data_IF_730601714942
#
_entry.id   IF_730601714942
#
_cell.length_a   1.000
_cell.length_b   1.000
_cell.length_c   1.000
_cell.angle_alpha   90.00
_cell.angle_beta   90.00
_cell.angle_gamma   90.00
#
_symmetry.space_group_name_H-M   'P 1'
#
loop_
_entity.id
_entity.type
_entity.pdbx_description
1 polymer ?
#
# COMPACT_ATOMS: atom_id res chain seq x y z
N UNK A 1 22.43 -25.63 20.12
CA UNK A 1 22.32 -24.93 18.69
C UNK A 1 21.05 -23.71 19.48
N UNK A 2 21.53 -22.84 19.85
CA UNK A 2 20.40 -22.08 20.80
C UNK A 2 19.14 -21.76 19.29
N UNK A 3 18.51 -22.29 19.87
CA UNK A 3 17.03 -22.09 18.75
C UNK A 3 16.41 -20.59 18.95
N UNK A 4 17.31 -19.32 19.10
CA UNK A 4 16.97 -17.99 19.02
C UNK A 4 16.05 -17.93 17.88
N UNK A 5 14.40 -17.76 18.03
CA UNK A 5 13.46 -17.25 17.15
C UNK A 5 14.17 -15.70 16.90
N UNK A 6 13.98 -15.76 15.52
CA UNK A 6 15.13 -14.55 15.03
C UNK A 6 14.22 -13.25 15.46
N UNK A 7 13.92 -13.14 16.35
CA UNK A 7 12.89 -11.67 16.62
C UNK A 7 13.83 -11.09 18.03
N UNK A 8 14.66 -11.54 18.56
CA UNK A 8 15.57 -10.85 19.86
C UNK A 8 15.89 -9.95 19.46
N UNK A 9 16.03 -8.63 20.09
CA UNK A 9 17.19 -7.12 19.62
C UNK A 9 18.42 -7.69 19.54
N UNK A 10 18.78 -8.29 20.48
CA UNK A 10 20.14 -9.23 20.98
C UNK A 10 20.61 -9.93 19.12
N UNK A 11 19.73 -10.68 18.63
CA UNK A 11 19.92 -11.68 17.77
C UNK A 11 20.36 -10.88 16.21
N UNK A 12 19.43 -9.67 16.26
CA UNK A 12 19.27 -8.97 14.93
C UNK A 12 20.65 -7.64 14.88
N UNK A 13 20.94 -7.12 16.36
CA UNK A 13 21.94 -6.28 16.29
C UNK A 13 23.44 -7.15 15.84
N UNK A 14 23.53 -8.48 16.51
CA UNK A 14 24.66 -9.56 16.18
C UNK A 14 24.68 -10.04 14.78
N UNK A 15 23.59 -9.80 13.83
CA UNK A 15 23.82 -9.90 12.78
C UNK A 15 24.27 -8.86 11.93
N UNK A 16 23.54 -7.79 12.31
CA UNK A 16 23.79 -6.73 12.00
C UNK A 16 25.34 -6.31 11.71
N UNK A 17 25.96 -6.48 13.20
CA UNK A 17 27.55 -6.43 13.73
C UNK A 17 28.27 -7.32 12.47
N UNK A 18 27.82 -8.98 13.00
CA UNK A 18 28.29 -10.06 12.07
C UNK A 18 28.75 -9.56 10.90
N UNK A 19 27.46 -9.28 9.63
CA UNK A 19 27.87 -8.67 8.52
C UNK A 19 28.39 -7.21 8.22
N UNK A 20 28.83 -6.67 9.21
CA UNK A 20 29.12 -5.50 9.02
C UNK A 20 28.08 -4.33 8.52
N UNK A 21 27.02 -4.53 8.54
CA UNK A 21 26.06 -3.60 7.82
C UNK A 21 25.38 -2.79 8.75
N UNK A 22 25.28 -1.54 8.39
CA UNK A 22 23.97 -0.55 8.89
C UNK A 22 23.10 0.14 8.04
N UNK A 23 21.99 0.39 8.85
CA UNK A 23 20.72 0.43 8.58
C UNK A 23 20.63 1.64 7.30
N UNK A 24 20.66 1.70 6.21
CA UNK A 24 20.77 2.76 5.06
C UNK A 24 19.44 3.60 5.35
N UNK A 25 19.61 4.93 5.84
CA UNK A 25 18.76 5.80 5.82
C UNK A 25 17.65 6.47 4.67
N UNK A 26 19.24 6.26 3.28
CA UNK A 26 18.17 6.79 2.31
C UNK A 26 17.01 5.70 1.66
N UNK A 27 17.27 4.37 2.12
CA UNK A 27 16.26 3.04 1.82
C UNK A 27 15.54 3.02 2.62
N UNK A 28 15.42 3.69 4.21
CA UNK A 28 14.27 4.17 4.78
C UNK A 28 14.20 2.63 5.88
N UNK A 29 15.36 2.21 5.55
CA UNK A 29 14.98 0.47 6.84
C UNK A 29 15.66 1.57 8.28
N UNK A 30 14.03 0.36 8.65
CA UNK A 30 14.00 0.27 10.07
C UNK A 30 13.51 -1.44 10.14
N UNK A 31 14.34 -2.43 10.98
CA UNK A 31 14.25 -3.39 11.12
C UNK A 31 13.41 -3.68 12.30
N UNK A 32 12.32 -4.73 11.79
CA UNK A 32 11.32 -5.09 12.92
C UNK A 32 11.82 -6.36 13.39
N UNK A 33 12.35 -6.07 14.96
CA UNK A 33 12.59 -6.75 15.93
C UNK A 33 11.79 -7.20 16.98
N UNK A 34 9.95 -6.82 16.81
CA UNK A 34 9.73 -7.49 17.76
C UNK A 34 8.50 -8.61 17.42
N UNK A 35 8.41 -9.93 17.85
CA UNK A 35 8.19 -11.25 17.57
C UNK A 35 6.67 -10.99 17.46
N UNK A 36 6.52 -10.60 18.40
CA UNK A 36 4.80 -10.35 18.48
C UNK A 36 4.08 -9.56 17.43
N UNK A 37 4.65 -8.91 17.12
CA UNK A 37 4.24 -8.03 16.01
C UNK A 37 4.18 -8.66 15.01
N UNK A 38 5.16 -9.22 14.10
CA UNK A 38 5.32 -10.28 13.55
C UNK A 38 4.36 -11.70 13.13
N UNK A 39 4.19 -12.30 14.80
CA UNK A 39 3.12 -13.01 15.23
C UNK A 39 1.50 -12.77 14.17
N UNK A 40 1.42 -11.30 14.72
CA UNK A 40 0.42 -10.50 14.15
C UNK A 40 -0.09 -10.29 13.06
N UNK A 41 1.16 -9.86 12.17
CA UNK A 41 1.07 -9.41 11.00
C UNK A 41 0.86 -10.90 10.45
N UNK A 42 1.30 -12.21 10.57
CA UNK A 42 1.20 -13.26 10.15
C UNK A 42 0.08 -13.78 10.66
N UNK A 43 -0.77 -13.65 11.55
CA UNK A 43 -2.31 -13.90 11.76
C UNK A 43 -2.85 -13.32 11.26
N UNK A 44 -2.87 -11.70 10.55
CA UNK A 44 -3.56 -10.92 9.96
C UNK A 44 -3.78 -11.29 8.17
N UNK A 45 -2.89 -11.99 7.73
CA UNK A 45 -2.51 -12.28 6.36
C UNK A 45 -3.48 -13.43 6.33
N UNK A 46 -3.43 -14.37 7.38
CA UNK A 46 -4.59 -15.71 6.95
C UNK A 46 -4.04 -16.54 5.81
N UNK A 47 -2.58 -16.90 6.19
CA UNK A 47 -1.93 -17.70 5.60
C UNK A 47 -2.28 -19.03 5.90
N UNK A 48 -2.45 -19.84 4.72
CA UNK A 48 -2.30 -21.60 4.88
C UNK A 48 -1.19 -22.11 3.91
N UNK A 49 -1.29 -23.38 3.90
CA UNK A 49 -0.10 -24.09 3.36
C UNK A 49 -0.27 -23.98 1.31
N UNK A 50 -1.20 -23.79 1.37
CA UNK A 50 -1.76 -23.86 -0.23
C UNK A 50 -1.43 -22.10 -0.83
N UNK A 51 -1.15 -21.10 0.30
CA UNK A 51 -1.11 -19.91 0.06
C UNK A 51 0.52 -19.85 -0.89
N UNK A 52 0.62 -18.85 -1.68
CA UNK A 52 1.17 -17.56 -1.88
C UNK A 52 1.56 -16.20 -1.37
N UNK A 53 2.47 -16.38 -0.94
CA UNK A 53 2.60 -15.04 -0.11
C UNK A 53 3.72 -13.62 -0.83
N UNK A 54 3.63 -12.54 -1.61
CA UNK A 54 4.74 -12.01 -2.07
C UNK A 54 4.87 -10.83 -0.25
N UNK A 55 6.12 -10.96 -0.08
CA UNK A 55 6.89 -10.22 0.58
C UNK A 55 7.49 -9.05 0.05
N UNK A 56 7.84 -7.54 0.16
CA UNK A 56 8.01 -6.43 -0.11
C UNK A 56 9.11 -6.23 0.75
N UNK A 57 10.26 -5.71 0.94
CA UNK A 57 11.40 -5.52 1.57
C UNK A 57 11.13 -6.24 2.63
N UNK A 58 12.04 -7.54 2.64
CA UNK A 58 12.85 -8.42 3.37
C UNK A 58 13.19 -7.94 4.77
N UNK A 59 13.98 -7.03 4.29
CA UNK A 59 15.35 -6.81 4.77
C UNK A 59 15.73 -7.85 5.43
N UNK A 60 16.28 -8.21 7.03
CA UNK A 60 17.04 -9.12 7.70
C UNK A 60 16.32 -10.52 7.53
N UNK A 61 15.17 -10.65 7.12
CA UNK A 61 14.15 -11.35 7.34
C UNK A 61 13.44 -11.78 8.60
N UNK A 62 13.25 -10.80 9.24
CA UNK A 62 12.26 -11.12 10.56
C UNK A 62 11.33 -11.85 10.17
N UNK A 63 10.59 -10.77 9.27
CA UNK A 63 9.16 -11.00 8.92
C UNK A 63 8.75 -12.28 7.65
N UNK A 64 10.12 -12.58 7.12
CA UNK A 64 9.91 -13.52 6.48
C UNK A 64 10.09 -15.28 6.72
N UNK A 65 10.77 -14.98 8.38
CA UNK A 65 10.81 -16.71 9.20
C UNK A 65 9.49 -16.38 9.19
N UNK A 66 8.09 -15.82 9.65
CA UNK A 66 6.89 -15.69 10.19
C UNK A 66 6.40 -16.19 9.16
N UNK A 67 6.17 -15.65 8.24
CA UNK A 67 5.88 -16.00 6.77
C UNK A 67 6.23 -17.14 6.14
N UNK A 68 7.15 -17.87 6.35
CA UNK A 68 7.80 -19.08 5.82
C UNK A 68 7.33 -20.07 6.78
N UNK A 69 7.09 -19.93 8.30
CA UNK A 69 6.82 -21.02 8.89
C UNK A 69 5.20 -21.30 9.14
N UNK A 70 4.16 -20.44 8.63
CA UNK A 70 2.71 -20.55 8.46
C UNK A 70 2.75 -21.68 7.58
N UNK A 71 3.89 -21.94 6.55
CA UNK A 71 4.15 -23.49 5.62
C UNK A 71 3.96 -22.53 4.01
N UNK A 72 3.35 -21.27 4.02
CA UNK A 72 3.03 -20.44 2.46
C UNK A 72 3.67 -20.52 2.18
N UNK A 73 3.80 -21.09 0.34
CA UNK A 73 5.04 -19.82 -0.16
C UNK A 73 5.28 -18.55 -0.20
N UNK A 74 6.44 -18.19 0.08
CA UNK A 74 7.33 -17.26 0.08
C UNK A 74 7.81 -16.83 -0.93
N UNK A 75 7.32 -15.83 -1.55
CA UNK A 75 8.47 -14.89 -2.76
C UNK A 75 8.69 -13.52 -2.38
N UNK A 76 10.07 -13.43 -1.93
CA UNK A 76 10.36 -11.89 -1.19
C UNK A 76 11.21 -11.06 -1.86
N UNK A 77 10.92 -9.82 -1.99
CA UNK A 77 12.13 -8.65 -3.04
C UNK A 77 12.45 -8.21 -2.23
N UNK A 78 13.69 -8.27 -2.46
CA UNK A 78 14.84 -7.10 -1.64
C UNK A 78 15.95 -6.09 -2.83
N UNK A 79 15.45 -5.13 -2.65
CA UNK A 79 16.71 -3.93 -3.14
C UNK A 79 17.95 -4.08 -2.96
N UNK A 80 17.78 -3.81 -1.64
CA UNK A 80 19.58 -3.95 -1.11
C UNK A 80 19.96 -4.84 -1.46
N UNK A 81 20.99 -5.18 -2.11
CA UNK A 81 22.35 -6.35 -2.50
C UNK A 81 22.54 -6.40 -1.11
N UNK A 82 23.01 -5.76 -0.75
CA UNK A 82 24.10 -5.92 0.95
C UNK A 82 23.32 -6.93 1.99
N UNK A 83 21.87 -6.96 1.70
CA UNK A 83 21.12 -7.88 2.65
C UNK A 83 20.98 -9.09 2.60
N UNK A 84 21.33 -9.52 0.83
CA UNK A 84 20.83 -11.10 0.64
C UNK A 84 21.66 -11.85 1.43
N UNK A 85 23.16 -11.94 1.67
CA UNK A 85 23.87 -12.79 2.43
C UNK A 85 23.26 -13.04 4.10
N UNK A 86 23.05 -11.90 4.55
CA UNK A 86 21.98 -11.93 5.55
C UNK A 86 21.02 -12.97 5.58
N UNK A 87 20.21 -12.16 3.97
CA UNK A 87 18.70 -12.94 4.48
C UNK A 87 19.27 -14.88 3.47
N UNK A 88 20.14 -14.90 3.11
CA UNK A 88 20.61 -16.73 2.95
C UNK A 88 21.16 -17.21 4.27
N UNK A 89 21.33 -16.30 5.08
CA UNK A 89 22.04 -17.01 6.53
C UNK A 89 20.31 -17.35 7.55
N UNK A 90 19.88 -16.43 7.38
CA UNK A 90 18.30 -15.89 8.08
C UNK A 90 17.25 -17.05 7.86
N UNK A 91 17.34 -17.29 6.41
CA UNK A 91 16.37 -18.01 5.78
C UNK A 91 17.06 -19.58 5.66
N UNK A 92 18.41 -19.74 6.19
CA UNK A 92 18.60 -21.04 6.07
C UNK A 92 18.05 -22.57 6.39
N UNK A 93 17.40 -23.07 5.68
CA UNK A 93 16.39 -24.54 6.65
C UNK A 93 14.93 -23.99 5.94
N UNK A 94 14.55 -23.13 5.61
CA UNK A 94 13.94 -22.56 4.77
C UNK A 94 13.26 -22.67 3.23
N UNK A 95 12.55 -24.12 2.61
CA UNK A 95 12.70 -24.51 1.62
C UNK A 95 11.46 -23.79 0.60
N UNK A 96 10.80 -22.90 1.22
CA UNK A 96 9.34 -22.97 1.14
C UNK A 96 9.69 -21.19 0.69
N UNK A 97 10.91 -20.84 1.13
CA UNK A 97 11.29 -18.94 0.53
C UNK A 97 12.26 -18.83 -0.51
N UNK A 98 11.92 -18.15 -1.73
CA UNK A 98 12.32 -17.56 -2.64
C UNK A 98 12.65 -16.02 -2.41
N UNK A 99 14.32 -15.32 -2.43
CA UNK A 99 14.28 -13.89 -2.87
C UNK A 99 14.63 -13.65 -4.00
N UNK A 100 14.13 -12.59 -4.31
CA UNK A 100 14.32 -12.09 -5.57
C UNK A 100 15.22 -10.78 -5.28
N UNK A 101 16.00 -10.59 -6.18
CA UNK A 101 16.52 -8.81 -5.79
C UNK A 101 16.29 -8.00 -6.63
N UNK A 102 15.69 -7.24 -6.59
CA UNK A 102 15.06 -6.23 -7.45
C UNK A 102 14.44 -5.34 -6.97
N UNK A 103 14.04 -4.02 -7.86
CA UNK A 103 12.92 -2.93 -7.23
C UNK A 103 11.60 -3.30 -7.17
N UNK A 104 10.72 -3.31 -6.71
CA UNK A 104 9.16 -4.18 -6.36
C UNK A 104 8.44 -3.23 -7.28
N UNK A 105 8.91 -1.54 -7.81
CA UNK A 105 8.22 -0.62 -8.82
C UNK A 105 8.55 -1.16 -10.25
N UNK A 106 10.20 -2.25 -10.41
CA UNK A 106 9.91 -2.56 -11.84
C UNK A 106 10.11 -4.08 -12.31
N UNK A 107 10.01 -5.11 -11.38
CA UNK A 107 10.26 -6.15 -11.34
C UNK A 107 8.36 -6.51 -11.84
N UNK A 108 8.25 -7.77 -12.81
CA UNK A 108 7.25 -8.33 -13.09
C UNK A 108 6.72 -9.39 -11.94
N UNK A 109 5.77 -8.61 -11.29
CA UNK A 109 5.39 -8.96 -10.05
C UNK A 109 4.55 -10.62 -10.27
N UNK A 110 3.75 -10.36 -11.44
CA UNK A 110 3.08 -11.59 -11.61
C UNK A 110 3.89 -12.62 -12.21
N UNK A 111 5.02 -12.82 -13.16
CA UNK A 111 6.39 -13.41 -12.83
C UNK A 111 6.96 -14.10 -12.15
N UNK A 112 7.17 -13.48 -11.11
CA UNK A 112 7.95 -13.65 -10.17
C UNK A 112 7.44 -14.28 -8.87
N UNK A 113 6.24 -14.29 -8.76
CA UNK A 113 5.03 -15.09 -8.02
C UNK A 113 4.49 -15.98 -8.30
N UNK A 114 4.29 -16.39 -9.83
CA UNK A 114 3.87 -17.65 -10.29
C UNK A 114 3.22 -18.38 -9.79
N UNK A 115 1.65 -17.73 -9.31
CA UNK A 115 0.41 -17.95 -8.69
C UNK A 115 -0.66 -17.69 -9.32
N UNK A 116 -1.97 -18.32 -9.49
CA UNK A 116 -3.52 -17.93 -9.48
C UNK A 116 -3.51 -16.96 -8.65
N UNK A 117 -3.24 -16.88 -7.80
CA UNK A 117 -3.84 -16.15 -6.29
C UNK A 117 -2.70 -15.77 -5.50
N UNK A 118 -2.62 -14.76 -4.90
CA UNK A 118 -1.79 -14.40 -3.88
C UNK A 118 -1.98 -13.22 -2.71
N UNK A 119 -1.32 -13.56 -1.74
CA UNK A 119 -1.43 -12.47 -0.61
C UNK A 119 -0.29 -11.38 -0.49
N UNK A 120 -0.32 -10.38 -0.05
CA UNK A 120 1.36 -9.41 0.05
C UNK A 120 1.19 -9.28 1.47
N UNK A 121 2.33 -9.49 2.34
CA UNK A 121 2.28 -8.60 3.54
C UNK A 121 4.05 -7.88 3.54
N UNK A 122 4.45 -6.65 4.20
CA UNK A 122 5.45 -6.08 3.92
C UNK A 122 5.29 -4.96 5.10
N UNK A 123 7.07 -4.94 5.69
CA UNK A 123 7.23 -3.64 6.70
C UNK A 123 7.35 -2.85 5.39
N UNK A 124 6.55 -2.18 4.84
CA UNK A 124 6.81 -1.10 3.87
C UNK A 124 8.17 -0.20 3.98
N UNK A 125 8.67 0.54 3.34
CA UNK A 125 9.65 1.68 3.55
C UNK A 125 8.77 3.04 3.58
N UNK A 126 9.11 3.40 4.43
CA UNK A 126 8.09 5.17 4.63
C UNK A 126 8.02 6.07 3.37
N UNK A 127 9.20 6.39 2.90
CA UNK A 127 9.11 6.98 1.94
C UNK A 127 8.40 6.71 0.56
N UNK A 128 8.57 5.42 0.22
CA UNK A 128 7.36 5.01 -0.85
C UNK A 128 6.39 4.31 -0.69
N UNK A 129 6.13 3.91 0.98
CA UNK A 129 5.02 3.61 0.66
C UNK A 129 3.79 3.91 0.29
N UNK A 130 3.55 4.94 -0.35
CA UNK A 130 2.37 4.98 -1.34
C UNK A 130 2.34 4.50 -3.01
N UNK A 131 3.53 4.86 -3.63
CA UNK A 131 4.20 4.28 -4.94
C UNK A 131 4.02 2.83 -4.82
N UNK A 132 4.74 1.92 -3.75
CA UNK A 132 4.08 0.51 -3.88
C UNK A 132 3.04 -0.16 -3.61
N UNK A 133 2.08 0.42 -2.92
CA UNK A 133 0.84 0.20 -2.92
C UNK A 133 0.09 0.68 -3.83
N UNK A 134 0.22 1.65 -4.82
CA UNK A 134 -0.48 2.07 -5.74
C UNK A 134 0.12 1.15 -6.97
N UNK A 135 1.06 0.95 -7.43
CA UNK A 135 1.71 -0.47 -8.15
C UNK A 135 1.30 -1.89 -8.45
N UNK A 136 0.92 -2.15 -6.56
CA UNK A 136 0.35 -3.75 -6.40
C UNK A 136 -1.28 -3.45 -6.56
N UNK A 137 -1.75 -2.21 -6.81
CA UNK A 137 -3.57 -2.06 -6.98
C UNK A 137 -3.62 -2.09 -8.33
N UNK A 138 -2.59 -0.98 -9.17
CA UNK A 138 -3.43 -0.25 -10.65
C UNK A 138 -3.05 -1.44 -11.42
N UNK A 139 -2.01 -2.56 -11.16
CA UNK A 139 -1.47 -3.55 -12.01
C UNK A 139 -2.67 -4.64 -12.11
N UNK A 140 -3.71 -4.52 -11.15
CA UNK A 140 -4.64 -5.70 -11.47
C UNK A 140 -3.94 -6.41 -11.39
N UNK A 141 -3.57 -7.31 -10.54
CA UNK A 141 -2.95 -8.58 -10.32
C UNK A 141 -4.06 -9.06 -9.49
N UNK A 142 -3.23 -10.62 -9.49
CA UNK A 142 -4.71 -11.47 -8.99
C UNK A 142 -4.42 -11.41 -6.96
N UNK A 143 -4.34 -10.44 -6.62
CA UNK A 143 -3.90 -9.86 -5.35
C UNK A 143 -5.54 -9.95 -4.51
N UNK A 144 -5.39 -11.36 -3.16
CA UNK A 144 -6.52 -11.39 -2.38
C UNK A 144 -6.60 -10.27 -1.45
N UNK A 145 -5.30 -10.05 -0.59
CA UNK A 145 -4.93 -9.53 0.33
C UNK A 145 -3.91 -8.78 0.75
N UNK A 146 -3.66 -7.65 1.09
CA UNK A 146 -2.40 -6.95 1.53
C UNK A 146 -2.65 -6.32 2.90
N UNK A 147 -1.08 -7.06 3.80
CA UNK A 147 -1.32 -6.73 5.00
C UNK A 147 0.40 -5.93 4.93
N UNK A 148 0.04 -4.66 5.63
CA UNK A 148 1.06 -3.90 5.16
C UNK A 148 1.46 -2.87 6.50
N UNK A 149 2.94 -3.15 6.95
CA UNK A 149 2.94 -1.92 8.17
C UNK A 149 3.46 -0.58 7.43
N UNK A 150 2.73 0.36 7.71
CA UNK A 150 3.05 1.48 7.31
C UNK A 150 3.14 2.64 8.26
N UNK A 151 3.68 4.15 8.30
CA UNK A 151 3.60 4.83 9.18
C UNK A 151 1.91 5.49 9.77
N UNK A 152 1.97 5.52 10.82
CA UNK A 152 0.11 5.56 10.98
C UNK A 152 -0.78 6.36 10.78
N UNK A 153 0.14 7.70 10.19
CA UNK A 153 -0.78 8.72 9.78
C UNK A 153 -1.32 8.31 8.23
N UNK A 154 -0.25 7.66 7.59
CA UNK A 154 -1.06 6.93 5.85
C UNK A 154 -1.41 5.72 6.09
N UNK A 155 -1.91 5.03 7.29
CA UNK A 155 -2.57 4.22 7.44
C UNK A 155 -4.18 5.13 7.89
N UNK A 156 -4.15 6.03 8.84
CA UNK A 156 -5.28 6.90 9.12
C UNK A 156 -5.75 7.42 8.00
N UNK A 157 -5.30 8.04 6.68
CA UNK A 157 -5.46 8.57 5.44
C UNK A 157 -6.43 7.42 4.32
N UNK A 158 -5.71 5.58 4.26
CA UNK A 158 -5.82 5.29 4.04
C UNK A 158 -7.33 4.81 4.26
N UNK A 159 -7.85 4.58 5.78
CA UNK A 159 -9.08 4.36 5.86
C UNK A 159 -10.00 5.63 6.24
N UNK A 160 -9.43 6.83 6.10
CA UNK A 160 -9.85 8.03 6.42
C UNK A 160 -11.45 7.98 5.53
N UNK A 161 -12.55 8.69 5.80
CA UNK A 161 -13.42 8.96 5.65
C UNK A 161 -14.28 10.47 5.08
N UNK A 162 -15.22 10.80 3.80
CA UNK A 162 -15.58 11.90 3.21
C UNK A 162 -16.07 12.94 4.15
N UNK A 163 -15.48 14.07 3.97
CA UNK A 163 -15.08 15.15 5.53
C UNK A 163 -14.56 15.45 6.29
N UNK A 164 -13.47 14.28 6.17
CA UNK A 164 -12.78 14.34 7.18
C UNK A 164 -11.06 14.94 6.74
N UNK A 165 -10.26 15.39 7.64
CA UNK A 165 -8.92 16.30 7.53
C UNK A 165 -8.07 15.48 6.47
N UNK A 166 -8.26 14.15 7.26
CA UNK A 166 -7.19 12.83 6.55
C UNK A 166 -7.46 12.20 4.95
N UNK A 167 -8.88 12.54 4.28
CA UNK A 167 -9.22 12.01 3.73
C UNK A 167 -8.46 12.41 2.11
N UNK A 168 -8.42 11.74 1.12
CA UNK A 168 -7.80 12.21 0.13
C UNK A 168 -7.63 11.71 -0.77
N UNK A 169 -6.70 11.37 -1.90
CA UNK A 169 -6.80 10.88 -3.47
C UNK A 169 -6.17 9.17 -2.55
N UNK A 170 -5.32 9.14 -1.74
CA UNK A 170 -5.34 7.96 -1.10
C UNK A 170 -6.15 7.20 -0.77
N UNK A 171 -7.14 7.99 -0.27
CA UNK A 171 -8.50 7.14 0.70
C UNK A 171 -9.44 6.49 -0.15
N UNK A 172 -9.75 8.21 -1.38
CA UNK A 172 -10.51 6.92 -2.49
C UNK A 172 -9.63 6.33 -2.85
N UNK A 173 -8.83 5.78 -3.50
CA UNK A 173 -7.86 5.57 -4.79
C UNK A 173 -7.93 3.82 -3.89
N UNK A 174 -7.28 3.45 -2.65
CA UNK A 174 -7.11 2.17 -1.63
C UNK A 174 -8.84 1.76 -1.38
N UNK A 175 -9.81 2.11 -0.80
CA UNK A 175 -11.39 2.04 -0.93
C UNK A 175 -11.57 1.65 -2.10
N UNK A 176 -11.39 2.15 -3.34
CA UNK A 176 -12.09 1.79 -4.69
C UNK A 176 -11.47 0.05 -4.59
N UNK A 177 -10.75 -0.04 -4.22
CA UNK A 177 -9.66 -1.30 -4.79
C UNK A 177 -9.95 -2.41 -3.75
N UNK A 178 -10.14 -1.72 -2.09
CA UNK A 178 -9.61 -2.84 -1.18
C UNK A 178 -10.85 -2.61 -0.22
N UNK A 179 -10.73 -2.85 0.69
CA UNK A 179 -11.80 -3.21 2.40
C UNK A 179 -10.45 -2.41 3.22
N UNK A 180 -10.11 -1.54 3.50
CA UNK A 180 -9.23 -1.13 4.50
C UNK A 180 -9.33 -1.00 5.86
N UNK A 181 -9.27 -1.59 6.44
CA UNK A 181 -8.92 -1.33 8.12
C UNK A 181 -7.92 -1.40 8.90
N UNK A 182 -7.20 -0.50 9.85
CA UNK A 182 -6.30 -0.40 10.73
C UNK A 182 -6.05 -1.97 11.67
N UNK A 183 -5.34 -2.94 11.46
CA UNK A 183 -5.29 -3.79 12.46
C UNK A 183 -5.13 -3.77 14.40
N UNK A 184 -3.90 -3.38 13.96
CA UNK A 184 -3.22 -2.48 15.12
C UNK A 184 -2.19 -1.75 14.70
N UNK A 185 -1.61 -0.66 16.27
CA UNK A 185 -0.65 0.11 16.06
C UNK A 185 0.53 -0.54 16.57
N UNK A 186 1.56 0.16 15.89
CA UNK A 186 2.55 -0.20 16.18
C UNK A 186 3.94 0.66 16.78
N UNK A 187 4.34 0.25 18.30
CA UNK A 187 4.82 1.58 18.57
C UNK A 187 7.12 1.91 18.06
N UNK A 188 7.54 2.99 18.13
CA UNK A 188 8.74 2.44 17.60
C UNK A 188 9.64 1.83 17.94
N UNK A 189 9.57 1.62 19.45
CA UNK A 189 10.58 0.34 20.15
C UNK A 189 10.54 -0.95 19.20
N UNK A 190 9.54 -1.23 18.51
CA UNK A 190 9.69 -2.39 17.92
C UNK A 190 10.27 -2.33 16.67
N UNK A 191 11.14 -1.67 16.55
CA UNK A 191 12.16 -1.46 15.54
C UNK A 191 13.70 -1.26 15.97
N UNK A 192 14.59 -1.41 14.53
CA UNK A 192 15.68 -0.95 15.05
C UNK A 192 16.57 -0.45 13.33
N UNK A 193 16.83 0.77 13.25
CA UNK A 193 16.49 1.75 14.52
C UNK A 193 15.01 2.27 14.52
N UNK A 194 14.96 2.98 15.42
CA UNK A 194 13.61 3.29 16.19
C UNK A 194 13.36 4.45 14.73
N UNK A 195 12.07 4.31 14.31
CA UNK A 195 11.55 5.45 13.82
C UNK A 195 11.08 6.44 15.05
N UNK A 196 11.11 7.51 14.44
CA UNK A 196 10.38 8.60 14.96
C UNK A 196 8.86 9.04 15.18
N UNK A 197 8.03 8.29 14.39
CA UNK A 197 6.89 8.05 14.67
C UNK A 197 5.81 6.74 14.94
N UNK A 198 4.74 6.69 15.36
CA UNK A 198 3.98 5.39 15.28
C UNK A 198 3.82 4.36 13.65
N UNK A 199 4.12 3.21 13.96
CA UNK A 199 3.41 2.39 13.14
C UNK A 199 2.57 1.64 12.95
N UNK A 200 1.48 2.05 11.93
CA UNK A 200 0.57 0.73 12.18
C UNK A 200 0.38 -0.47 11.10
N UNK A 201 -0.19 -1.42 11.22
CA UNK A 201 -0.74 -2.64 10.89
C UNK A 201 -2.08 -2.40 9.41
N UNK A 202 -1.98 -2.27 8.32
CA UNK A 202 -3.19 -2.10 7.30
C UNK A 202 -3.64 -3.52 6.99
N UNK A 203 -4.52 -3.82 7.02
CA UNK A 203 -5.43 -4.59 6.24
C UNK A 203 -6.66 -4.16 4.71
N UNK A 204 -5.91 -4.79 3.54
CA UNK A 204 -6.73 -4.58 2.51
C UNK A 204 -7.00 -5.31 1.89
N UNK A 205 -8.30 -5.76 2.55
CA UNK A 205 -9.01 -7.24 1.06
C UNK A 205 -9.27 -6.63 -0.08
N UNK A 206 -9.18 -6.96 -1.36
CA UNK A 206 -9.30 -7.13 -2.38
C UNK A 206 -11.19 -7.29 -2.46
N UNK A 207 -11.70 -6.06 -2.95
CA UNK A 207 -12.92 -6.31 -3.59
C UNK A 207 -12.85 -6.87 -4.90
N UNK A 208 -14.27 -7.84 -5.26
CA UNK A 208 -14.27 -8.75 -6.21
C UNK A 208 -14.84 -7.69 -7.34
N UNK A 209 -15.61 -6.50 -6.79
CA UNK A 209 -16.41 -6.08 -7.41
C UNK A 209 -16.30 -4.28 -7.19
N UNK A 210 -16.02 -3.48 -7.93
CA UNK A 210 -15.36 -2.20 -7.56
C UNK A 210 -17.21 -1.86 -6.50
N UNK A 211 -16.72 -0.77 -5.92
CA UNK A 211 -18.10 -0.47 -4.75
C UNK A 211 -18.70 0.45 -5.63
N UNK A 212 -18.30 1.34 -6.89
CA UNK A 212 -19.22 2.06 -7.22
C UNK A 212 -18.95 2.15 -9.28
N UNK A 213 -19.95 1.44 -9.99
CA UNK A 213 -19.77 1.89 -11.65
C UNK A 213 -19.32 2.75 -12.24
N UNK A 214 -17.76 2.96 -12.90
CA UNK A 214 -17.57 3.75 -13.64
C UNK A 214 -17.35 3.58 -15.15
N UNK A 215 -17.62 4.37 -16.06
CA UNK A 215 -17.73 4.21 -17.66
C UNK A 215 -15.63 3.95 -18.03
N UNK A 216 -15.01 4.59 -17.07
CA UNK A 216 -13.76 4.74 -17.51
C UNK A 216 -13.05 5.16 -15.90
N UNK A 217 -12.25 3.48 -15.85
CA UNK A 217 -11.64 4.04 -14.33
C UNK A 217 -10.30 5.21 -14.37
N UNK A 218 -9.81 5.20 -15.75
CA UNK A 218 -8.37 5.87 -16.04
C UNK A 218 -8.93 7.36 -15.61
N UNK A 219 -10.09 7.80 -16.31
CA UNK A 219 -10.72 9.03 -16.01
C UNK A 219 -10.87 9.04 -14.37
N UNK A 220 -11.61 8.48 -13.75
CA UNK A 220 -12.13 8.03 -12.91
C UNK A 220 -10.49 8.75 -11.87
N UNK A 221 -9.52 8.24 -11.99
CA UNK A 221 -8.64 8.34 -10.81
C UNK A 221 -8.10 9.79 -11.37
N UNK A 222 -8.09 10.55 -12.87
CA UNK A 222 -7.60 11.94 -13.11
C UNK A 222 -8.47 12.78 -12.15
N UNK A 223 -9.95 12.60 -12.32
CA UNK A 223 -10.91 13.07 -11.99
C UNK A 223 -10.58 13.47 -10.24
N UNK A 224 -10.42 11.56 -9.77
CA UNK A 224 -9.90 12.00 -7.81
C UNK A 224 -8.52 13.09 -7.84
N UNK A 225 -7.67 12.64 -8.50
CA UNK A 225 -6.31 14.07 -8.56
C UNK A 225 -6.59 15.26 -9.18
N UNK A 226 -7.29 15.37 -9.91
CA UNK A 226 -7.60 16.89 -9.95
C UNK A 226 -8.75 17.51 -8.94
N UNK A 227 -9.60 17.07 -8.54
CA UNK A 227 -10.41 16.99 -7.09
C UNK A 227 -9.82 17.76 -5.88
N UNK A 228 -8.21 16.79 -5.86
CA UNK A 228 -7.31 17.34 -4.72
C UNK A 228 -6.28 17.69 -5.01
N UNK A 229 -5.80 17.96 -6.38
CA UNK A 229 -4.74 18.67 -6.37
C UNK A 229 -4.72 20.58 -6.16
N UNK A 230 -5.73 21.17 -5.56
CA UNK A 230 -5.89 22.32 -4.58
C UNK A 230 -6.39 22.03 -3.48
N UNK A 231 -6.18 21.60 -1.90
CA UNK A 231 -7.05 21.21 -0.91
C UNK A 231 -7.87 22.39 -0.22
N UNK A 232 -7.60 23.73 -0.60
CA UNK A 232 -8.29 24.81 -0.18
C UNK A 232 -9.25 24.97 -0.81
N UNK A 233 -9.29 25.00 -1.87
CA UNK A 233 -10.33 25.46 -3.57
C UNK A 233 -11.24 24.73 -3.37
N UNK A 234 -12.75 25.32 -4.08
CA UNK A 234 -13.28 24.98 -4.15
C UNK A 234 -13.38 23.68 -5.09
N UNK A 235 -14.09 22.98 -5.53
CA UNK A 235 -14.14 21.72 -6.78
C UNK A 235 -14.21 22.61 -7.93
N UNK A 236 -15.06 23.32 -8.38
CA UNK A 236 -15.14 24.23 -9.81
C UNK A 236 -13.93 24.29 -10.06
N UNK A 237 -13.08 25.22 -8.62
CA UNK A 237 -11.98 25.81 -9.39
C UNK A 237 -10.82 24.38 -9.62
N UNK A 238 -10.85 23.03 -8.57
CA UNK A 238 -9.73 22.13 -8.63
C UNK A 238 -9.93 21.44 -10.09
N UNK A 239 -11.27 21.24 -10.49
CA UNK A 239 -11.45 20.41 -11.75
C UNK A 239 -11.20 20.94 -13.23
N UNK A 240 -10.38 22.51 -12.91
CA UNK A 240 -9.99 23.09 -14.21
C UNK A 240 -8.68 22.68 -14.78
N UNK A 241 -7.79 21.82 -13.75
CA UNK A 241 -6.66 21.41 -13.47
C UNK A 241 -7.11 19.88 -14.64
N UNK A 242 -8.01 19.73 -15.56
CA UNK A 242 -8.42 19.22 -16.59
C UNK A 242 -8.21 19.60 -17.84
N UNK A 243 -8.06 20.39 -17.66
CA UNK A 243 -8.00 21.82 -18.76
C UNK A 243 -9.43 22.00 -19.94
N UNK A 244 -10.18 22.08 -18.96
CA UNK A 244 -11.97 23.14 -19.20
C UNK A 244 -11.60 24.14 -19.01
N UNK A 245 -12.46 24.84 -19.25
CA UNK A 245 -13.30 26.13 -18.98
C UNK A 245 -14.07 26.51 -17.60
N UNK A 246 -13.89 27.43 -17.54
CA UNK A 246 -14.95 27.92 -15.61
C UNK A 246 -17.02 27.35 -16.53
N UNK A 247 -16.95 27.49 -17.09
CA UNK A 247 -18.66 27.13 -17.62
C UNK A 247 -18.98 25.51 -17.75
N UNK A 248 -17.64 24.72 -18.73
CA UNK A 248 -17.95 23.30 -18.27
C UNK A 248 -17.80 22.67 -17.01
N UNK A 249 -16.87 23.40 -16.33
CA UNK A 249 -17.07 22.67 -14.76
C UNK A 249 -17.69 23.08 -14.36
N UNK A 250 -18.63 24.13 -14.38
CA UNK A 250 -20.02 24.61 -13.42
C UNK A 250 -20.69 23.57 -14.39
N UNK A 251 -21.19 23.35 -15.70
CA UNK A 251 -21.99 22.38 -16.45
C UNK A 251 -21.88 21.52 -15.72
N UNK A 252 -20.55 20.53 -15.79
CA UNK A 252 -20.06 19.26 -15.19
C UNK A 252 -20.62 19.18 -13.76
N UNK A 253 -20.49 19.96 -13.15
CA UNK A 253 -20.87 19.69 -11.42
C UNK A 253 -22.13 19.41 -11.62
N UNK A 254 -23.48 20.36 -12.13
CA UNK A 254 -24.63 20.39 -12.26
C UNK A 254 -25.14 19.68 -12.72
N UNK A 255 -24.67 18.61 -14.08
CA UNK A 255 -24.83 17.49 -14.57
C UNK A 255 -24.83 15.98 -13.50
N UNK A 256 -23.45 16.43 -13.01
CA UNK A 256 -23.27 15.13 -11.38
C UNK A 256 -24.09 15.19 -10.71
N UNK A 257 -25.04 16.53 -10.61
CA UNK A 257 -25.57 16.71 -9.13
C UNK A 257 -24.76 17.24 -7.84
N UNK A 258 -23.62 17.98 -8.17
CA UNK A 258 -22.79 18.04 -7.14
C UNK A 258 -22.97 19.69 -6.85
N UNK A 259 -22.99 19.97 -5.80
CA UNK A 259 -22.81 21.54 -5.41
C UNK A 259 -21.48 21.93 -5.68
N UNK A 260 -21.07 23.46 -6.16
CA UNK A 260 -19.93 23.82 -7.02
C UNK A 260 -19.05 24.20 -6.09
N UNK A 261 -19.60 24.53 -4.83
CA UNK A 261 -18.93 25.10 -3.62
C UNK A 261 -17.86 23.89 -2.57
N UNK A 262 -18.93 22.96 -2.82
CA UNK A 262 -17.83 21.64 -2.21
C UNK A 262 -16.28 21.40 -2.37
N UNK A 263 -15.62 20.83 -2.21
CA UNK A 263 -14.35 20.52 -1.81
C UNK A 263 -14.08 18.86 -2.06
N UNK A 264 -13.46 18.93 -2.64
CA UNK A 264 -12.55 17.28 -3.07
C UNK A 264 -13.05 16.26 -2.09
N UNK A 265 -12.08 16.71 -0.96
CA UNK A 265 -12.62 16.32 0.83
C UNK A 265 -13.98 15.70 1.02
N UNK A 266 -14.92 16.87 0.44
CA UNK A 266 -15.86 16.07 0.68
C UNK A 266 -16.76 15.16 0.38
N UNK A 267 -16.52 14.60 -1.09
CA UNK A 267 -17.24 14.08 -2.06
C UNK A 267 -16.85 12.30 -1.96
N UNK A 268 -17.99 11.84 -1.89
CA UNK A 268 -17.77 9.91 -1.90
C UNK A 268 -17.34 9.26 -2.88
N UNK A 269 -17.13 8.23 -3.19
CA UNK A 269 -17.00 7.31 -3.71
C UNK A 269 -18.18 7.32 -5.34
N UNK A 270 -19.16 7.79 -4.62
CA UNK A 270 -20.32 7.62 -5.64
C UNK A 270 -20.29 9.38 -6.46
N UNK A 271 -19.89 10.20 -5.36
CA UNK A 271 -19.91 11.20 -6.42
C UNK A 271 -18.82 11.35 -6.93
N UNK A 272 -17.83 11.03 -6.83
CA UNK A 272 -16.61 10.86 -7.98
C UNK A 272 -17.14 9.91 -9.23
N UNK A 273 -17.93 8.94 -9.18
CA UNK A 273 -18.28 7.88 -10.10
C UNK A 273 -19.15 8.59 -10.76
N UNK A 274 -19.95 9.93 -10.14
CA UNK A 274 -21.19 10.16 -10.88
C UNK A 274 -20.24 11.56 -11.91
N UNK A 275 -19.42 11.91 -11.28
CA UNK A 275 -18.15 13.13 -12.02
C UNK A 275 -17.97 12.11 -13.17
N UNK A 276 -17.38 10.89 -13.13
CA UNK A 276 -16.42 10.49 -14.13
C UNK A 276 -17.37 10.17 -15.30
N UNK A 277 -18.60 9.56 -14.99
CA UNK A 277 -19.56 9.10 -15.88
C UNK A 277 -20.38 9.99 -16.75
N UNK A 278 -20.30 11.40 -16.30
CA UNK A 278 -21.16 12.60 -16.96
C UNK A 278 -20.22 13.22 -18.06
N UNK A 279 -18.92 13.20 -17.62
CA UNK A 279 -17.71 14.14 -18.44
C UNK A 279 -17.74 14.12 -19.56
N UNK A 280 -17.78 12.98 -20.17
CA UNK A 280 -17.82 12.60 -21.73
C UNK A 280 -18.86 13.75 -22.78
N UNK A 281 -20.26 13.08 -21.36
CA UNK A 281 -21.43 13.89 -22.43
C UNK A 281 -20.94 15.65 -22.07
N UNK A 282 -20.75 16.37 -21.20
CA UNK A 282 -20.82 17.56 -21.02
C UNK A 282 -19.14 18.08 -22.02
N UNK A 283 -18.28 17.43 -22.23
CA UNK A 283 -17.37 17.71 -23.09
C UNK A 283 -17.83 17.42 -24.86
N UNK A 284 -19.01 16.66 -24.90
CA UNK A 284 -19.88 16.79 -26.54
C UNK A 284 -20.67 18.00 -26.95
N UNK A 285 -21.42 18.66 -25.74
CA UNK A 285 -22.51 19.50 -25.44
C UNK A 285 -21.48 20.95 -25.06
N UNK A 286 -20.22 20.92 -25.01
CA UNK A 286 -19.83 22.54 -25.09
C UNK A 286 -18.80 22.63 -26.37
N UNK A 287 -18.84 21.90 -27.61
CA UNK A 287 -18.21 21.96 -28.66
C UNK A 287 -19.08 22.11 -29.71
N UNK A 288 -20.54 22.19 -29.36
CA UNK A 288 -21.59 22.69 -30.34
C UNK A 288 -21.49 23.92 -29.81
#
# INVERSE_FOLDING_TARGET
ICACLVGSEMCIRDRLHTFKLKADKRLGQNFLIDEEVVRRIVAAAELSEDDTVLEVGPGIGTLTQGLAQSGARVVAVELDKRLLPVLAKTLEGYDNVRIENGDILEVDIKNIVGAPTFKVAANLPYYITTPIIFNLLEQRLPMERLVAMVQKEVAERMVAKPGGKDYGALSVSIQYYTEPEIAFIVPPESFIPAPNVDSAVIVCKRRTVPPVEVCDEKLFFKVVKAAFSVRRKMLSNALKNMGISSVQAAAWLERAGIDPKRRGETLSLADFASLTNCFKEVLAETEQ
#
